data_IF_389438830783
#
_entry.id   IF_389438830783
#
_cell.length_a   1.000
_cell.length_b   1.000
_cell.length_c   1.000
_cell.angle_alpha   90.00
_cell.angle_beta   90.00
_cell.angle_gamma   90.00
#
_symmetry.space_group_name_H-M   'P 1'
#
loop_
_entity.id
_entity.type
_entity.pdbx_description
1 polymer ?
#
# COMPACT_ATOMS: atom_id res chain seq x y z
N UNK A 1 8.39 -6.92 -1.16
CA UNK A 1 9.10 -7.13 -1.79
C UNK A 1 10.01 -8.23 -1.86
N UNK A 2 10.72 -8.52 -0.39
CA UNK A 2 11.75 -9.47 -0.21
C UNK A 2 10.97 -10.74 -0.55
N UNK A 3 9.46 -10.91 0.15
CA UNK A 3 9.09 -12.16 0.13
C UNK A 3 8.64 -12.69 -1.26
N UNK A 4 8.38 -11.72 -2.44
CA UNK A 4 8.06 -12.28 -3.68
C UNK A 4 9.19 -12.69 -4.66
N UNK A 5 9.91 -11.99 -4.38
CA UNK A 5 11.15 -12.43 -5.11
C UNK A 5 12.01 -13.67 -5.13
N UNK A 6 11.88 -14.12 -2.92
CA UNK A 6 12.47 -15.54 -2.88
C UNK A 6 11.56 -17.16 -3.31
N UNK A 7 10.20 -16.21 -4.02
CA UNK A 7 9.64 -17.46 -3.97
C UNK A 7 9.17 -17.88 -5.63
N UNK A 8 9.82 -16.83 -6.12
CA UNK A 8 10.12 -17.18 -8.02
C UNK A 8 10.83 -18.71 -8.79
N UNK A 9 10.10 -19.13 -9.46
CA UNK A 9 10.41 -20.40 -9.78
C UNK A 9 11.91 -21.18 -10.21
N UNK A 10 12.31 -21.54 -9.24
CA UNK A 10 14.19 -21.54 -9.11
C UNK A 10 14.54 -22.16 -10.70
N UNK A 11 13.49 -23.12 -11.20
CA UNK A 11 14.38 -23.92 -12.63
C UNK A 11 14.37 -22.58 -13.94
N UNK A 12 13.27 -21.71 -13.33
CA UNK A 12 13.14 -20.22 -14.30
C UNK A 12 14.35 -19.19 -13.93
N UNK A 13 15.30 -19.46 -13.59
CA UNK A 13 16.55 -18.49 -12.89
C UNK A 13 17.03 -18.08 -13.90
N UNK A 14 17.00 -16.12 -14.21
CA UNK A 14 17.83 -15.91 -15.31
C UNK A 14 17.15 -15.90 -16.52
N UNK A 15 16.03 -16.44 -16.30
CA UNK A 15 14.94 -16.60 -17.43
C UNK A 15 14.05 -15.38 -17.43
N UNK A 16 13.42 -14.57 -18.34
CA UNK A 16 12.28 -13.95 -18.56
C UNK A 16 10.92 -14.17 -17.80
N UNK A 17 10.67 -15.52 -17.99
CA UNK A 17 9.43 -16.40 -17.34
C UNK A 17 9.75 -16.66 -15.98
N UNK A 18 10.82 -16.46 -15.41
CA UNK A 18 11.28 -16.72 -14.06
C UNK A 18 11.27 -15.21 -13.23
N UNK A 19 11.08 -13.92 -13.93
CA UNK A 19 11.05 -12.70 -13.52
C UNK A 19 9.76 -12.50 -12.74
N UNK A 20 9.24 -11.50 -11.87
CA UNK A 20 7.94 -10.81 -11.28
C UNK A 20 7.30 -10.50 -12.63
N UNK A 21 6.00 -10.69 -12.22
CA UNK A 21 4.84 -10.52 -13.44
C UNK A 21 4.62 -9.22 -13.83
N UNK A 22 5.31 -8.17 -13.46
CA UNK A 22 5.59 -6.85 -13.62
C UNK A 22 5.54 -6.14 -12.80
N UNK A 23 5.28 -4.76 -12.30
CA UNK A 23 6.00 -3.85 -10.77
C UNK A 23 4.11 -3.83 -10.28
N UNK A 24 3.02 -4.31 -11.20
CA UNK A 24 1.92 -4.11 -10.30
C UNK A 24 1.91 -4.89 -9.13
N UNK A 25 1.72 -6.34 -9.64
CA UNK A 25 2.32 -7.62 -9.08
C UNK A 25 2.78 -7.99 -7.95
N UNK A 26 3.94 -7.22 -8.29
CA UNK A 26 5.34 -7.19 -7.39
C UNK A 26 4.89 -6.11 -6.04
N UNK A 27 4.95 -5.34 -5.98
CA UNK A 27 4.39 -4.04 -5.03
C UNK A 27 2.84 -4.46 -4.34
N UNK A 28 2.29 -5.00 -4.53
CA UNK A 28 1.01 -5.90 -4.12
C UNK A 28 1.11 -6.72 -2.91
N UNK A 29 2.41 -7.64 -3.17
CA UNK A 29 2.63 -8.55 -2.37
C UNK A 29 3.16 -7.60 -1.09
N UNK A 30 4.12 -6.71 -1.42
CA UNK A 30 4.14 -5.56 -0.11
C UNK A 30 2.69 -4.69 0.44
N UNK A 31 2.16 -4.50 -0.37
CA UNK A 31 0.61 -4.00 0.31
C UNK A 31 0.05 -5.12 0.88
N UNK A 32 -0.43 -6.09 0.34
CA UNK A 32 -0.76 -7.72 0.80
C UNK A 32 -0.60 -7.74 2.45
N UNK A 33 0.65 -7.92 2.90
CA UNK A 33 1.38 -8.09 4.25
C UNK A 33 1.47 -6.63 5.06
N UNK A 34 1.27 -5.45 4.62
CA UNK A 34 1.43 -4.23 5.38
C UNK A 34 -0.04 -4.15 5.67
N UNK A 35 -1.12 -3.95 4.78
CA UNK A 35 -2.53 -3.57 4.28
C UNK A 35 -3.52 -4.41 5.02
N UNK A 36 -3.77 -5.86 4.38
CA UNK A 36 -4.40 -6.73 4.07
C UNK A 36 -3.93 -7.34 5.58
N UNK A 37 -2.50 -7.94 5.75
CA UNK A 37 -2.16 -8.96 7.59
C UNK A 37 -2.25 -7.82 8.35
N UNK A 38 -1.08 -6.92 8.09
CA UNK A 38 -0.60 -5.84 9.26
C UNK A 38 -1.26 -4.96 9.95
N UNK A 39 -2.61 -4.56 9.07
CA UNK A 39 -3.57 -4.19 10.11
C UNK A 39 -5.41 -4.49 9.92
N UNK A 40 -4.87 -6.08 10.05
CA UNK A 40 -5.95 -6.78 10.40
C UNK A 40 -6.29 -6.86 11.98
N UNK A 41 -7.59 -6.77 12.47
CA UNK A 41 -7.61 -7.70 13.75
C UNK A 41 -7.05 -8.37 14.31
N UNK A 42 -6.85 -9.53 13.82
CA UNK A 42 -6.30 -10.80 14.40
C UNK A 42 -4.52 -10.07 14.24
N UNK A 43 -3.79 -9.70 13.14
CA UNK A 43 -2.50 -9.01 13.48
C UNK A 43 -2.24 -8.40 14.88
N UNK A 44 -3.30 -7.16 15.25
CA UNK A 44 -3.36 -6.54 16.27
C UNK A 44 -3.42 -7.44 17.66
N UNK A 45 -4.02 -8.05 17.85
CA UNK A 45 -4.43 -9.15 19.18
C UNK A 45 -2.93 -9.76 19.07
N UNK A 46 -2.28 -10.65 17.72
CA UNK A 46 -1.31 -11.35 18.08
C UNK A 46 -0.39 -10.36 18.06
N UNK A 47 0.08 -8.96 17.78
CA UNK A 47 1.08 -8.12 18.91
C UNK A 47 0.63 -7.37 19.67
N UNK A 48 -0.25 -7.02 19.57
CA UNK A 48 -0.71 -6.54 21.77
C UNK A 48 -0.10 -8.01 22.54
N UNK A 49 -0.51 -9.04 22.09
CA UNK A 49 0.36 -10.63 22.66
C UNK A 49 1.83 -10.45 22.55
N UNK A 50 2.60 -9.85 21.69
CA UNK A 50 3.65 -10.13 21.48
C UNK A 50 4.33 -8.88 22.11
N UNK A 51 4.05 -7.54 22.19
CA UNK A 51 4.69 -7.00 22.74
C UNK A 51 4.45 -6.55 24.89
N UNK A 52 3.13 -7.17 24.91
CA UNK A 52 2.67 -8.11 26.26
C UNK A 52 3.85 -8.97 27.01
N UNK A 53 3.83 -9.90 26.34
CA UNK A 53 4.84 -11.10 26.75
C UNK A 53 6.33 -10.88 26.44
N UNK A 54 6.98 -10.33 25.16
CA UNK A 54 8.27 -9.86 24.93
C UNK A 54 8.30 -8.70 25.75
N UNK A 55 7.89 -7.92 25.55
CA UNK A 55 8.07 -6.07 25.73
C UNK A 55 8.04 -5.73 27.20
N UNK A 56 7.02 -6.58 28.00
CA UNK A 56 6.01 -6.25 28.86
C UNK A 56 5.28 -4.57 28.99
N UNK A 57 5.04 -4.14 27.38
CA UNK A 57 3.91 -3.54 27.68
C UNK A 57 2.59 -3.66 28.01
N UNK A 58 2.41 -3.40 28.71
CA UNK A 58 1.11 -3.62 29.55
C UNK A 58 -0.21 -2.34 29.99
N UNK A 59 0.15 -1.28 29.17
CA UNK A 59 -1.17 0.13 29.36
C UNK A 59 -1.73 -0.08 28.62
N UNK A 60 -2.72 0.28 28.47
CA UNK A 60 -4.22 0.33 27.27
C UNK A 60 -3.66 0.85 25.76
N UNK A 61 -2.68 1.64 25.92
CA UNK A 61 -2.20 2.25 24.83
C UNK A 61 -1.67 0.62 23.72
N UNK A 62 -0.97 -0.25 24.57
CA UNK A 62 -1.12 -1.55 23.75
C UNK A 62 -1.76 -2.49 23.78
N UNK A 63 -3.15 -2.08 24.26
CA UNK A 63 -3.99 -2.99 23.40
C UNK A 63 -4.40 -3.32 22.28
N UNK A 64 -4.83 -4.29 22.11
CA UNK A 64 -5.38 -4.53 20.22
C UNK A 64 -6.32 -3.69 20.05
N UNK A 65 -7.21 -3.04 20.68
CA UNK A 65 -8.32 -2.42 19.70
C UNK A 65 -7.76 -0.95 20.25
N UNK A 66 -6.78 -0.33 21.04
CA UNK A 66 -5.76 0.44 20.82
C UNK A 66 -4.94 0.75 19.44
N UNK A 67 -4.21 -0.28 19.40
CA UNK A 67 -3.26 -0.31 18.67
C UNK A 67 -3.84 -0.56 17.04
N UNK A 68 -5.24 -1.23 16.58
CA UNK A 68 -6.06 -1.30 15.83
C UNK A 68 -6.52 0.11 15.26
N UNK A 69 -6.77 1.31 16.47
CA UNK A 69 -7.53 2.48 16.28
C UNK A 69 -6.27 3.24 15.78
N UNK A 70 -5.14 2.94 15.92
CA UNK A 70 -4.19 3.67 15.77
C UNK A 70 -3.86 3.37 14.39
N UNK A 71 -3.30 2.13 13.63
CA UNK A 71 -2.98 1.69 12.53
C UNK A 71 -4.14 2.26 11.65
N UNK A 72 -5.55 1.98 11.43
CA UNK A 72 -6.17 2.24 11.02
C UNK A 72 -6.91 3.86 11.13
N UNK A 73 -6.35 4.54 11.38
CA UNK A 73 -6.75 5.83 11.59
C UNK A 73 -6.79 6.73 9.76
N UNK A 74 -7.68 7.02 9.85
CA UNK A 74 -8.21 8.28 8.32
C UNK A 74 -7.87 9.40 9.03
N UNK A 75 -7.04 10.19 8.14
CA UNK A 75 -7.22 11.55 8.80
C UNK A 75 -6.01 12.08 7.04
N UNK A 76 -7.28 12.89 6.31
CA UNK A 76 -6.76 13.95 5.13
C UNK A 76 -5.44 14.40 5.69
N UNK A 77 -3.96 14.31 4.50
CA UNK A 77 -2.86 15.13 4.57
C UNK A 77 -2.35 14.97 3.44
N UNK A 78 -0.94 16.16 3.20
CA UNK A 78 -0.43 16.33 1.84
C UNK A 78 0.04 15.17 1.32
N UNK A 79 0.94 14.14 2.69
CA UNK A 79 1.98 13.83 2.14
C UNK A 79 1.47 12.05 1.33
N UNK A 80 1.50 12.28 0.33
CA UNK A 80 0.78 10.69 -0.30
C UNK A 80 1.61 9.47 0.27
N UNK A 81 2.85 9.34 0.71
CA UNK A 81 4.01 7.88 1.30
C UNK A 81 3.09 8.01 2.60
N UNK A 82 2.80 8.38 3.51
CA UNK A 82 1.99 8.91 4.63
C UNK A 82 0.65 8.49 4.79
N UNK A 83 0.02 8.82 3.57
CA UNK A 83 -1.55 8.96 3.43
C UNK A 83 -2.17 7.28 3.96
N UNK A 84 -3.47 7.57 4.42
CA UNK A 84 -3.85 6.22 5.12
C UNK A 84 -4.63 4.92 4.30
N UNK A 85 -5.16 4.29 3.96
CA UNK A 85 -5.75 3.75 2.98
C UNK A 85 -7.16 3.99 2.27
N UNK A 86 -7.45 4.53 2.77
CA UNK A 86 -8.69 5.74 2.67
C UNK A 86 -8.27 6.54 2.10
N UNK A 87 -7.54 7.43 2.06
CA UNK A 87 -6.95 8.62 1.65
C UNK A 87 -6.06 8.62 0.44
N UNK A 88 -5.24 7.06 0.38
CA UNK A 88 -3.98 7.33 -0.49
C UNK A 88 -4.79 7.31 -2.21
N UNK A 89 -5.95 6.35 -1.83
CA UNK A 89 -6.24 6.48 -3.30
C UNK A 89 -6.64 7.75 -4.46
N UNK A 90 -6.86 9.28 -3.23
CA UNK A 90 -6.97 9.84 -3.61
C UNK A 90 -5.85 11.04 -4.75
N UNK A 91 -4.95 10.42 -3.64
CA UNK A 91 -3.34 11.36 -3.84
C UNK A 91 -3.04 10.42 -4.95
N UNK A 92 -3.15 9.52 -5.77
CA UNK A 92 -3.21 8.32 -7.03
C UNK A 92 -4.09 9.61 -8.04
N UNK A 93 -5.15 9.63 -7.41
CA UNK A 93 -6.14 9.70 -9.01
C UNK A 93 -5.98 11.37 -9.32
N UNK A 94 -5.61 11.93 -7.98
CA UNK A 94 -5.13 13.85 -8.58
C UNK A 94 -3.97 13.79 -9.48
N UNK A 95 -2.93 12.48 -9.35
CA UNK A 95 -1.79 12.70 -10.11
C UNK A 95 -1.85 12.35 -11.23
N UNK A 96 -2.47 11.18 -11.64
CA UNK A 96 -3.04 10.89 -12.51
C UNK A 96 -3.67 11.53 -13.61
N UNK A 97 -4.65 12.48 -13.07
CA UNK A 97 -5.43 13.71 -13.67
C UNK A 97 -4.66 14.49 -13.97
N UNK A 98 -3.76 14.92 -13.34
CA UNK A 98 -2.46 16.04 -13.66
C UNK A 98 -1.32 15.59 -14.79
N UNK A 99 -1.03 14.49 -14.45
CA UNK A 99 -0.56 13.80 -16.13
C UNK A 99 -1.30 13.62 -17.37
N UNK A 100 -2.50 13.05 -17.55
CA UNK A 100 -3.27 13.26 -18.07
C UNK A 100 -3.08 14.52 -19.21
N UNK A 101 -3.69 16.04 -18.38
CA UNK A 101 -3.86 17.13 -18.74
C UNK A 101 -2.22 18.20 -19.22
N UNK A 102 -1.06 17.36 -18.51
CA UNK A 102 0.05 18.21 -19.11
C UNK A 102 0.36 17.20 -20.56
N UNK A 103 -0.06 15.53 -20.71
CA UNK A 103 0.50 15.03 -22.02
C UNK A 103 -0.49 15.36 -23.08
N UNK A 104 -1.78 16.04 -22.92
CA UNK A 104 -3.28 16.55 -23.75
C UNK A 104 -2.46 17.77 -23.79
N UNK A 105 -1.86 18.66 -23.55
CA UNK A 105 -1.50 19.89 -23.66
C UNK A 105 -2.75 20.76 -22.98
N UNK A 106 -3.56 20.19 -21.97
CA UNK A 106 -4.57 20.85 -21.40
C UNK A 106 -3.94 21.39 -20.33
N UNK A 107 -3.26 21.35 -19.59
CA UNK A 107 -1.91 22.39 -18.57
C UNK A 107 -0.68 23.12 -19.22
N UNK A 108 -0.83 24.76 -18.75
CA UNK A 108 0.73 24.78 -18.81
C UNK A 108 1.41 24.18 -17.22
N UNK A 109 3.17 24.22 -17.50
CA UNK A 109 3.51 24.13 -15.96
C UNK A 109 3.45 25.11 -15.50
N UNK A 110 3.51 26.41 -15.78
CA UNK A 110 3.22 27.65 -14.67
C UNK A 110 1.92 27.76 -14.38
N UNK A 111 1.17 26.67 -14.73
CA UNK A 111 -0.28 26.59 -13.86
C UNK A 111 -0.49 25.32 -12.88
N UNK A 112 1.04 24.53 -12.98
CA UNK A 112 0.70 23.00 -12.24
C UNK A 112 0.50 23.25 -10.69
N UNK A 113 0.89 24.39 -10.13
CA UNK A 113 1.26 24.32 -8.74
C UNK A 113 -0.36 24.68 -8.00
N UNK A 114 -0.92 25.90 -9.23
CA UNK A 114 -2.33 26.29 -8.46
C UNK A 114 -3.58 24.94 -9.12
N UNK A 115 -3.17 24.33 -10.23
CA UNK A 115 -4.02 23.38 -10.23
C UNK A 115 -3.98 22.10 -9.38
N UNK A 116 -2.28 21.71 -8.80
CA UNK A 116 -2.10 20.87 -7.37
C UNK A 116 -3.25 21.09 -6.35
N UNK A 117 -3.15 22.75 -5.91
CA UNK A 117 -3.58 23.10 -4.97
C UNK A 117 -5.44 22.85 -4.82
N UNK A 118 -5.71 22.90 -5.87
CA UNK A 118 -6.93 23.19 -6.51
C UNK A 118 -7.47 21.61 -6.30
N UNK A 119 -6.82 20.54 -6.43
CA UNK A 119 -7.07 19.29 -6.64
C UNK A 119 -7.14 18.96 -5.21
N UNK A 120 -6.04 18.91 -4.71
CA UNK A 120 -6.01 18.55 -2.99
C UNK A 120 -7.12 19.15 -2.20
N UNK A 121 -7.66 20.38 -2.31
CA UNK A 121 -8.76 20.60 -1.99
C UNK A 121 -10.07 20.29 -2.24
N UNK A 122 -9.92 19.91 -3.84
CA UNK A 122 -11.49 18.70 -4.03
C UNK A 122 -11.23 17.67 -3.28
N UNK A 123 -10.64 16.66 -3.88
CA UNK A 123 -10.12 15.34 -3.21
C UNK A 123 -10.33 15.27 -1.89
N UNK A 124 -9.07 15.79 -1.04
CA UNK A 124 -8.46 16.24 0.36
C UNK A 124 -9.32 16.95 1.60
N UNK A 125 -9.67 18.12 1.26
CA UNK A 125 -10.36 18.83 1.25
C UNK A 125 -9.25 19.59 2.13
N UNK A 126 -8.26 19.39 1.78
CA UNK A 126 -6.57 19.83 2.29
C UNK A 126 -6.22 20.85 1.30
N UNK A 127 -5.02 22.01 1.32
CA UNK A 127 -4.46 23.19 0.94
C UNK A 127 -2.91 22.63 1.28
N UNK A 128 -1.74 22.40 0.50
CA UNK A 128 -0.38 23.09 0.77
C UNK A 128 0.28 24.01 1.25
N UNK A 129 0.88 23.73 2.37
CA UNK A 129 1.08 25.06 2.77
C UNK A 129 2.37 25.45 2.43
N UNK A 130 3.18 24.33 1.20
CA UNK A 130 4.46 24.54 0.88
C UNK A 130 4.74 24.24 -0.07
N UNK A 131 5.54 24.44 -1.24
CA UNK A 131 5.41 23.41 -2.63
C UNK A 131 6.29 21.90 -2.49
N UNK A 132 6.77 21.93 -1.35
CA UNK A 132 7.59 20.57 -0.84
C UNK A 132 6.17 19.81 0.27
N UNK A 133 5.34 20.23 0.08
CA UNK A 133 3.96 19.24 0.61
C UNK A 133 2.91 19.41 -0.60
N UNK A 134 3.25 20.25 -1.84
CA UNK A 134 2.73 20.34 -2.71
C UNK A 134 3.33 19.48 -3.55
N UNK A 135 3.11 20.23 -5.05
CA UNK A 135 3.50 19.31 -6.25
C UNK A 135 5.26 18.48 -6.16
N UNK A 136 5.98 19.19 -5.35
CA UNK A 136 7.60 18.93 -5.23
C UNK A 136 7.48 17.62 -4.36
N UNK A 137 6.12 17.27 -3.69
CA UNK A 137 6.66 16.21 -2.53
C UNK A 137 7.12 14.56 -3.19
N UNK A 138 6.84 14.48 -4.64
CA UNK A 138 7.21 13.21 -5.14
C UNK A 138 8.55 13.30 -6.47
N UNK A 139 9.14 12.43 -6.48
CA UNK A 139 10.25 12.45 -7.90
C UNK A 139 10.08 11.95 -8.73
N UNK A 140 8.80 11.25 -9.07
CA UNK A 140 8.23 10.47 -9.88
C UNK A 140 9.14 12.03 -11.53
N UNK A 141 7.96 13.10 -11.44
CA UNK A 141 8.25 13.76 -12.67
C UNK A 141 9.64 14.13 -12.68
N UNK A 142 10.25 14.24 -11.54
CA UNK A 142 11.83 14.88 -12.02
C UNK A 142 12.67 13.96 -12.67
N UNK A 143 12.67 12.51 -12.31
CA UNK A 143 13.11 11.28 -13.22
C UNK A 143 12.31 11.10 -14.27
N UNK A 144 11.19 12.04 -14.86
CA UNK A 144 10.41 11.00 -16.23
C UNK A 144 9.21 10.31 -15.93
N UNK A 145 9.28 10.19 -14.67
CA UNK A 145 8.03 8.38 -14.95
C UNK A 145 6.78 8.78 -14.93
N UNK A 146 6.47 9.39 -16.23
CA UNK A 146 4.86 9.71 -15.79
C UNK A 146 4.13 8.80 -16.24
N UNK A 147 2.76 8.31 -15.76
CA UNK A 147 2.21 7.28 -15.78
C UNK A 147 2.49 6.66 -14.66
N UNK A 148 3.32 6.29 -14.11
CA UNK A 148 3.38 4.93 -12.76
C UNK A 148 2.63 5.27 -12.01
N UNK A 149 2.13 6.50 -11.29
CA UNK A 149 1.35 6.66 -10.26
C UNK A 149 0.28 5.45 -10.10
N UNK A 150 -0.54 5.29 -11.12
CA UNK A 150 -1.69 4.75 -11.58
C UNK A 150 -1.32 3.17 -10.63
N UNK A 151 0.01 2.89 -11.02
CA UNK A 151 0.31 1.32 -10.71
C UNK A 151 0.53 0.98 -9.05
N UNK A 152 0.72 2.48 -8.27
CA UNK A 152 0.11 2.30 -6.73
C UNK A 152 -0.95 2.05 -6.21
N UNK A 153 -2.44 2.53 -7.47
CA UNK A 153 -3.35 1.92 -7.14
C UNK A 153 -3.97 0.49 -7.41
N UNK A 154 -3.46 0.25 -8.20
CA UNK A 154 -3.74 -1.40 -8.82
C UNK A 154 -3.19 -1.99 -8.02
N UNK A 155 -1.56 -1.71 -7.32
CA UNK A 155 -1.12 -2.66 -6.17
C UNK A 155 -1.97 -2.61 -4.86
N UNK A 156 -2.56 -1.55 -4.44
CA UNK A 156 -3.40 -1.75 -3.67
C UNK A 156 -5.31 -3.15 -3.83
N UNK A 157 -5.18 -2.89 -5.45
CA UNK A 157 -6.50 -3.55 -5.71
C UNK A 157 -6.39 -4.85 -5.77
N UNK A 158 -5.14 -5.18 -6.32
CA UNK A 158 -4.36 -6.46 -6.38
C UNK A 158 -4.27 -6.90 -5.15
N UNK A 159 -3.84 -6.38 -4.00
CA UNK A 159 -3.74 -6.76 -2.54
C UNK A 159 -4.70 -7.50 -2.31
N UNK A 160 -5.73 -6.59 -2.23
CA UNK A 160 -7.37 -6.96 -1.56
C UNK A 160 -7.85 -8.20 -2.43
N UNK A 161 -7.41 -8.23 -3.76
CA UNK A 161 -8.42 -9.57 -4.38
C UNK A 161 -7.78 -10.99 -4.21
N UNK A 162 -6.08 -10.60 -3.40
CA UNK A 162 -5.44 -12.10 -3.41
C UNK A 162 -5.79 -12.11 -1.78
N UNK A 163 -6.41 -11.14 -0.89
CA UNK A 163 -6.30 -11.52 0.42
C UNK A 163 -8.03 -12.24 0.35
N UNK A 164 -8.78 -11.98 -0.30
CA UNK A 164 -10.16 -12.33 -0.97
C UNK A 164 -9.54 -13.46 -1.32
N UNK A 165 -8.89 -13.95 -2.06
CA UNK A 165 -8.70 -15.51 -2.48
C UNK A 165 -8.35 -16.54 -1.96
N UNK A 166 -7.25 -16.19 -0.50
CA UNK A 166 -6.25 -16.57 0.30
C UNK A 166 -7.77 -16.26 0.89
N UNK A 167 -8.52 -15.96 1.73
CA UNK A 167 -9.70 -16.49 2.76
C UNK A 167 -10.68 -17.51 2.15
N UNK A 168 -10.77 -17.45 0.36
CA UNK A 168 -11.55 -18.70 0.12
C UNK A 168 -11.15 -19.74 0.25
N UNK A 169 -9.76 -19.83 -0.17
CA UNK A 169 -8.86 -21.00 -0.02
C UNK A 169 -8.54 -21.88 1.30
N UNK A 170 -8.25 -20.99 2.62
CA UNK A 170 -8.06 -20.91 3.35
C UNK A 170 -8.83 -20.79 4.98
N UNK A 171 -9.84 -21.45 5.19
CA UNK A 171 -10.71 -20.99 6.18
C UNK A 171 -10.45 -19.93 7.60
N UNK A 172 -9.31 -21.33 7.78
CA UNK A 172 -8.41 -20.91 8.67
C UNK A 172 -7.40 -19.66 9.02
N UNK A 173 -7.66 -18.91 8.08
CA UNK A 173 -6.36 -18.18 8.32
C UNK A 173 -6.45 -17.14 8.79
N UNK A 174 -7.39 -16.57 9.47
CA UNK A 174 -7.36 -15.48 10.47
C UNK A 174 -6.83 -16.15 11.80
N UNK A 175 -7.08 -17.18 11.76
CA UNK A 175 -6.82 -18.31 13.36
C UNK A 175 -5.09 -18.32 13.19
N UNK A 176 -4.91 -18.71 11.99
CA UNK A 176 -3.25 -19.15 11.93
C UNK A 176 -2.58 -16.94 12.23
N UNK A 177 -3.40 -16.27 11.72
CA UNK A 177 -2.67 -14.69 12.28
C UNK A 177 -2.55 -14.27 13.50
N UNK A 178 -4.05 -14.91 14.34
CA UNK A 178 -3.76 -14.70 15.26
C UNK A 178 -3.29 -15.35 16.48
N UNK A 179 -2.25 -16.47 15.86
CA UNK A 179 -1.20 -17.23 16.92
C UNK A 179 -0.16 -16.55 16.35
N UNK A 180 0.14 -15.95 15.32
CA UNK A 180 1.23 -15.38 14.25
C UNK A 180 1.87 -16.74 13.49
N UNK A 181 1.21 -17.81 13.15
CA UNK A 181 1.56 -18.40 12.26
C UNK A 181 1.09 -17.91 11.01
N UNK A 182 2.27 -17.68 10.30
CA UNK A 182 2.48 -16.77 9.08
C UNK A 182 2.88 -17.81 7.66
N UNK A 183 2.72 -19.36 8.09
CA UNK A 183 3.28 -20.36 7.00
C UNK A 183 2.43 -20.52 6.27
N UNK A 184 1.20 -20.93 6.06
CA UNK A 184 0.00 -21.14 5.25
C UNK A 184 -0.29 -20.05 4.37
N UNK A 185 -0.12 -18.96 4.85
CA UNK A 185 0.33 -17.52 3.93
C UNK A 185 1.05 -17.89 2.92
N UNK A 186 2.44 -17.82 3.37
CA UNK A 186 3.52 -18.31 2.84
C UNK A 186 3.48 -19.07 1.67
N UNK A 187 2.88 -20.27 1.80
CA UNK A 187 2.46 -21.32 1.08
C UNK A 187 1.62 -20.87 -0.56
N UNK A 188 0.80 -20.10 0.40
CA UNK A 188 -0.13 -20.03 -0.81
C UNK A 188 0.25 -18.75 -1.70
N UNK A 189 1.28 -17.92 -1.41
CA UNK A 189 1.18 -17.70 -1.87
C UNK A 189 2.31 -17.25 -3.45
N UNK A 190 3.28 -18.74 -2.86
CA UNK A 190 4.03 -19.46 -4.00
C UNK A 190 2.52 -20.37 -5.10
N UNK A 191 1.35 -20.66 -4.81
CA UNK A 191 0.53 -20.72 -5.83
C UNK A 191 -0.72 -19.96 -6.39
N UNK A 192 -0.60 -18.66 -5.90
CA UNK A 192 -1.50 -17.39 -6.66
C UNK A 192 -0.82 -16.98 -7.66
N UNK A 193 0.76 -16.85 -7.76
CA UNK A 193 1.39 -16.69 -8.89
C UNK A 193 2.15 -17.20 -9.78
N UNK A 194 1.44 -18.72 -9.73
CA UNK A 194 1.68 -19.45 -10.74
C UNK A 194 0.22 -20.05 -11.63
#
# INVERSE_FOLDING_TARGET
MLYYEQNLPEMYKGQPVGLAKGMAFHESQSLFMEMQVGRSREFTEFLAKLLRDEFAFKSEEYSATSLYRKITRVTPDFIRVDADEVTYPMHVILRFEIEAMLINGDLNLDELPSCWDSKMQEYLGVKPISFSNGWLQDIHWSHGNFGYFLAYTNDAIIASMVMKKVKEMHSNIQDDILKGDFSNLNKNFKNLGS
#
